data_IF_651241946476
#
_entry.id   IF_651241946476
#
_cell.length_a   1.000
_cell.length_b   1.000
_cell.length_c   1.000
_cell.angle_alpha   90.00
_cell.angle_beta   90.00
_cell.angle_gamma   90.00
#
_symmetry.space_group_name_H-M   'P 1'
#
loop_
_entity.id
_entity.type
_entity.pdbx_description
1 polymer ?
#
# COMPACT_ATOMS: atom_id res chain seq x y z
N UNK A 1 48.99 45.47 7.11
CA UNK A 1 49.27 43.46 7.79
C UNK A 1 47.99 42.52 7.48
N UNK A 2 48.03 42.39 6.50
CA UNK A 2 47.27 41.15 5.79
C UNK A 2 46.10 40.57 6.25
N UNK A 3 44.69 40.73 5.43
CA UNK A 3 43.65 40.59 5.76
C UNK A 3 43.13 38.96 6.21
N UNK A 4 43.19 38.23 7.04
CA UNK A 4 42.52 36.93 6.87
C UNK A 4 41.57 36.63 6.14
N UNK A 5 41.59 35.89 4.72
CA UNK A 5 41.10 35.17 3.77
C UNK A 5 40.31 33.96 4.60
N UNK A 6 38.86 34.06 5.19
CA UNK A 6 38.32 32.34 5.81
C UNK A 6 37.74 31.77 4.47
N UNK A 7 38.95 30.78 4.24
CA UNK A 7 38.71 29.38 3.50
C UNK A 7 38.12 28.63 3.99
N UNK A 8 36.49 28.78 3.33
CA UNK A 8 35.50 27.78 3.73
C UNK A 8 35.94 26.80 2.73
N UNK A 9 35.86 25.62 3.39
CA UNK A 9 36.12 24.28 2.62
C UNK A 9 34.94 24.07 2.67
N UNK A 10 34.36 23.59 1.47
CA UNK A 10 33.19 23.18 1.15
C UNK A 10 33.24 21.63 1.22
N UNK A 11 33.18 20.87 1.90
CA UNK A 11 33.00 19.14 1.61
C UNK A 11 31.74 18.99 1.03
N UNK A 12 31.78 18.58 -0.31
CA UNK A 12 30.83 18.11 -0.85
C UNK A 12 31.13 16.67 -0.88
N UNK A 13 30.17 15.87 -0.38
CA UNK A 13 30.18 14.55 0.08
C UNK A 13 29.54 14.33 -1.02
N UNK A 14 30.52 13.81 -2.46
CA UNK A 14 30.00 12.87 -3.01
C UNK A 14 29.40 11.51 -2.64
N UNK A 15 28.09 11.42 -2.61
CA UNK A 15 27.53 9.98 -2.28
C UNK A 15 27.51 9.52 -3.95
N UNK A 16 28.28 8.17 -3.70
CA UNK A 16 29.00 7.23 -4.59
C UNK A 16 27.27 6.62 -5.52
N UNK A 17 27.10 7.73 -6.63
CA UNK A 17 25.83 7.29 -7.54
C UNK A 17 25.97 5.90 -8.05
N UNK A 18 25.40 5.05 -6.79
CA UNK A 18 25.43 3.49 -7.58
C UNK A 18 24.22 4.23 -8.27
N UNK A 19 24.18 3.61 -9.79
CA UNK A 19 23.21 3.71 -10.46
C UNK A 19 22.82 2.18 -10.31
N UNK A 20 22.00 1.94 -9.80
CA UNK A 20 21.56 0.31 -10.05
C UNK A 20 20.67 0.56 -11.15
N UNK A 21 20.44 -0.24 -11.44
CA UNK A 21 19.33 -0.39 -13.22
C UNK A 21 18.32 -0.19 -12.33
N UNK A 22 17.26 1.03 -12.26
CA UNK A 22 16.09 1.11 -11.62
C UNK A 22 16.20 2.57 -11.42
N UNK A 23 14.74 2.93 -11.71
CA UNK A 23 14.79 4.59 -11.97
C UNK A 23 14.74 5.44 -10.84
N UNK A 24 15.87 6.39 -11.24
CA UNK A 24 16.09 7.30 -9.95
C UNK A 24 14.83 8.55 -10.05
N UNK A 25 14.19 7.69 -8.65
CA UNK A 25 12.19 8.31 -8.35
C UNK A 25 12.83 9.06 -7.32
N UNK A 26 13.29 10.99 -7.91
CA UNK A 26 12.99 11.64 -6.75
C UNK A 26 12.16 12.92 -7.07
N UNK A 27 11.62 13.27 -5.97
CA UNK A 27 10.44 14.06 -5.77
C UNK A 27 9.02 14.46 -5.85
N UNK A 28 8.42 13.25 -6.19
CA UNK A 28 7.25 13.15 -6.40
C UNK A 28 6.52 11.06 -6.39
N UNK A 29 5.41 11.28 -6.56
CA UNK A 29 4.38 10.20 -6.80
C UNK A 29 4.63 9.81 -8.21
N UNK A 30 5.35 8.85 -8.24
CA UNK A 30 5.36 7.87 -10.08
C UNK A 30 4.57 6.36 -9.45
N UNK A 31 4.31 5.89 -10.58
CA UNK A 31 3.55 4.71 -10.85
C UNK A 31 4.97 3.60 -10.94
N UNK A 32 3.77 2.77 -9.45
CA UNK A 32 5.08 0.92 -9.81
C UNK A 32 5.19 0.77 -10.97
N UNK A 33 6.82 0.20 -11.34
CA UNK A 33 6.91 -0.38 -12.16
C UNK A 33 7.29 -2.08 -12.44
N UNK A 34 7.47 -2.93 -13.03
CA UNK A 34 7.61 -4.35 -13.08
C UNK A 34 9.11 -4.68 -11.81
N UNK A 35 10.00 -3.68 -11.52
CA UNK A 35 10.95 -3.79 -10.70
C UNK A 35 10.10 -4.37 -9.24
N UNK A 36 8.54 -3.46 -9.06
CA UNK A 36 8.09 -3.72 -7.54
C UNK A 36 7.11 -4.69 -7.39
N UNK A 37 7.27 -5.90 -8.71
CA UNK A 37 6.49 -7.09 -8.65
C UNK A 37 6.29 -7.77 -7.57
N UNK A 38 7.80 -7.73 -6.66
CA UNK A 38 7.36 -8.70 -5.36
C UNK A 38 7.14 -8.63 -4.10
N UNK A 39 6.95 -6.70 -4.04
CA UNK A 39 6.74 -5.70 -3.65
C UNK A 39 5.01 -5.66 -3.53
N UNK A 40 4.87 -5.65 -4.97
CA UNK A 40 3.00 -5.73 -5.51
C UNK A 40 2.63 -6.37 -4.22
N UNK A 41 3.11 -7.96 -4.69
CA UNK A 41 2.70 -9.52 -4.58
C UNK A 41 2.31 -9.08 -2.89
N UNK A 42 3.49 -8.87 -2.01
CA UNK A 42 3.22 -8.56 -0.17
C UNK A 42 2.30 -7.95 -0.35
N UNK A 43 2.43 -7.05 -1.00
CA UNK A 43 1.53 -5.23 -0.88
C UNK A 43 -0.10 -5.65 -0.90
N UNK A 44 -0.31 -6.49 -1.88
CA UNK A 44 -1.99 -7.48 -2.21
C UNK A 44 -2.09 -8.19 -0.69
N UNK A 45 -1.16 -9.22 -0.55
CA UNK A 45 -1.29 -10.01 1.08
C UNK A 45 -2.01 -9.24 1.95
N UNK A 46 -0.76 -8.56 2.14
CA UNK A 46 -0.75 -7.35 3.58
C UNK A 46 -2.33 -7.04 3.59
N UNK A 47 -2.92 -6.12 2.02
CA UNK A 47 -4.18 -5.30 2.30
C UNK A 47 -5.06 -6.19 2.30
N UNK A 48 -4.85 -7.28 1.52
CA UNK A 48 -6.26 -7.92 1.53
C UNK A 48 -6.53 -8.57 3.40
N UNK A 49 -5.58 -9.19 4.05
CA UNK A 49 -5.38 -9.56 5.49
C UNK A 49 -6.04 -8.32 6.30
N UNK A 50 -5.43 -7.01 6.08
CA UNK A 50 -6.06 -5.69 6.76
C UNK A 50 -7.61 -5.59 6.55
N UNK A 51 -7.77 -5.43 5.44
CA UNK A 51 -9.40 -5.76 5.07
C UNK A 51 -9.67 -6.61 5.66
N UNK A 52 -9.36 -8.10 5.41
CA UNK A 52 -10.43 -9.02 6.33
C UNK A 52 -10.86 -9.03 7.75
N UNK A 53 -9.38 -8.77 8.00
CA UNK A 53 -9.31 -8.44 9.78
C UNK A 53 -10.38 -7.28 10.23
N UNK A 54 -10.69 -6.48 9.72
CA UNK A 54 -11.71 -5.36 9.81
C UNK A 54 -13.38 -5.61 9.58
N UNK A 55 -13.54 -6.87 8.83
CA UNK A 55 -14.67 -7.31 8.91
C UNK A 55 -15.72 -7.81 9.76
N UNK A 56 -16.68 -7.48 10.33
CA UNK A 56 -17.20 -7.73 11.71
C UNK A 56 -18.39 -8.74 10.86
N UNK A 57 -18.03 -10.18 10.53
CA UNK A 57 -19.41 -11.24 10.61
C UNK A 57 -20.70 -10.76 11.91
N UNK A 58 -21.68 -11.33 11.52
CA UNK A 58 -22.65 -11.40 11.99
C UNK A 58 -22.99 -12.75 12.24
N UNK A 59 -23.66 -13.00 13.45
CA UNK A 59 -23.71 -14.66 13.95
C UNK A 59 -24.34 -15.76 12.43
N UNK A 60 -23.62 -16.44 12.51
CA UNK A 60 -24.04 -17.74 11.39
C UNK A 60 -23.58 -17.29 10.05
N UNK A 61 -23.00 -16.16 9.81
CA UNK A 61 -22.45 -15.74 8.70
C UNK A 61 -20.71 -15.83 8.24
N UNK A 62 -20.40 -15.89 7.52
CA UNK A 62 -18.53 -15.41 7.46
C UNK A 62 -18.51 -15.15 5.84
N UNK A 63 -17.75 -13.48 5.95
CA UNK A 63 -17.31 -13.20 5.05
C UNK A 63 -16.15 -13.17 4.71
N UNK A 64 -15.55 -13.66 3.17
CA UNK A 64 -14.34 -13.44 2.60
C UNK A 64 -14.24 -12.19 1.92
N UNK A 65 -13.34 -11.37 2.07
CA UNK A 65 -12.48 -10.34 1.28
C UNK A 65 -11.63 -10.82 -0.04
N UNK A 66 -11.63 -10.21 -1.37
CA UNK A 66 -11.37 -10.35 -2.24
C UNK A 66 -10.29 -9.16 -2.91
N UNK A 67 -9.10 -9.26 -3.40
CA UNK A 67 -9.06 -7.57 -4.35
C UNK A 67 -8.35 -7.84 -5.58
N UNK A 68 -9.59 -6.73 -6.24
CA UNK A 68 -9.29 -6.78 -7.53
C UNK A 68 -8.41 -5.40 -7.77
N UNK A 69 -8.29 -5.76 -9.03
CA UNK A 69 -7.10 -4.77 -9.31
C UNK A 69 -6.19 -3.56 -8.68
N UNK A 70 -5.52 -3.89 -8.25
CA UNK A 70 -4.19 -3.14 -7.63
C UNK A 70 -3.90 -2.40 -8.06
N UNK A 71 -3.78 -1.06 -7.73
CA UNK A 71 -2.98 0.34 -8.50
C UNK A 71 -1.79 1.02 -7.34
N UNK A 72 -0.44 1.29 -7.50
CA UNK A 72 -0.23 1.71 -6.41
C UNK A 72 0.68 2.91 -7.19
N UNK A 73 1.34 3.68 -7.00
CA UNK A 73 1.94 4.65 -6.48
C UNK A 73 2.92 5.02 -5.51
N UNK A 74 4.32 5.30 -5.84
CA UNK A 74 5.14 4.86 -4.99
C UNK A 74 5.95 6.35 -5.33
N UNK A 75 6.64 6.64 -3.71
CA UNK A 75 7.28 7.74 -3.88
C UNK A 75 8.66 7.31 -2.72
N UNK A 76 9.83 8.02 -3.10
CA UNK A 76 10.99 8.22 -2.25
C UNK A 76 10.84 9.07 -1.17
N UNK A 77 10.87 8.40 0.52
CA UNK A 77 11.06 9.14 1.25
C UNK A 77 12.47 8.91 1.78
N UNK A 78 12.27 8.56 3.53
CA UNK A 78 13.16 7.99 4.54
C UNK A 78 13.19 6.26 4.51
N UNK A 79 13.14 6.13 3.03
CA UNK A 79 12.39 4.62 2.67
C UNK A 79 11.62 4.87 1.43
N UNK A 80 11.25 3.38 0.73
CA UNK A 80 9.55 4.04 -0.47
C UNK A 80 8.70 3.16 0.47
N UNK A 81 7.73 4.82 -0.02
CA UNK A 81 6.60 4.47 0.37
C UNK A 81 5.39 4.32 -1.36
N UNK A 82 4.50 3.67 -0.69
CA UNK A 82 3.56 2.88 -1.70
C UNK A 82 2.20 3.50 -1.18
N UNK A 83 1.45 4.18 -1.86
CA UNK A 83 0.49 4.49 -1.78
C UNK A 83 -0.65 3.81 -3.17
N UNK A 84 -1.52 3.05 -2.65
CA UNK A 84 -2.21 1.91 -2.86
C UNK A 84 -3.85 2.23 -3.18
N UNK A 85 -4.15 1.98 -4.22
CA UNK A 85 -6.22 1.85 -4.53
C UNK A 85 -5.77 0.57 -4.86
N UNK A 86 -7.49 -0.54 -4.52
CA UNK A 86 -8.04 -1.33 -4.91
C UNK A 86 -9.53 -1.81 -4.35
N UNK A 87 -10.02 -2.52 -5.59
CA UNK A 87 -11.46 -2.57 -5.57
C UNK A 87 -11.48 -4.01 -4.32
N UNK A 88 -12.02 -3.66 -3.47
CA UNK A 88 -12.45 -4.94 -2.29
C UNK A 88 -13.90 -5.01 -2.03
N UNK A 89 -13.97 -6.88 -3.08
CA UNK A 89 -15.23 -7.01 -2.88
C UNK A 89 -15.13 -8.01 -1.52
N UNK A 90 -16.49 -8.17 -0.92
CA UNK A 90 -17.05 -8.86 0.37
C UNK A 90 -17.98 -9.74 -0.25
N UNK A 91 -17.38 -11.06 0.01
CA UNK A 91 -18.60 -11.99 -0.31
C UNK A 91 -18.80 -12.67 1.29
N UNK A 92 -20.34 -13.02 1.25
CA UNK A 92 -21.16 -13.29 2.68
C UNK A 92 -21.36 -14.32 2.27
N UNK A 93 -21.06 -15.61 3.12
CA UNK A 93 -21.89 -17.03 3.08
C UNK A 93 -22.38 -17.24 4.46
N UNK A 94 -23.83 -17.76 4.57
CA UNK A 94 -24.29 -18.10 6.03
C UNK A 94 -23.78 -19.51 5.85
N UNK A 95 -23.63 -20.08 7.32
CA UNK A 95 -23.28 -21.40 7.74
C UNK A 95 -24.10 -22.42 8.14
N UNK A 96 -25.20 -21.35 8.57
CA UNK A 96 -26.23 -22.09 9.43
C UNK A 96 -27.45 -22.89 7.95
N UNK A 97 -28.19 -23.68 8.35
CA UNK A 97 -28.96 -24.49 7.27
C UNK A 97 -29.83 -23.57 6.90
N UNK A 98 -29.59 -23.51 5.40
CA UNK A 98 -30.82 -22.58 4.30
C UNK A 98 -31.72 -21.85 4.47
N UNK A 99 -32.70 -22.92 5.33
CA UNK A 99 -34.01 -22.26 6.18
C UNK A 99 -33.97 -21.04 7.34
N UNK A 100 -32.49 -20.84 7.84
CA UNK A 100 -32.32 -19.88 8.47
C UNK A 100 -31.84 -18.93 7.94
N UNK A 101 -31.19 -18.98 6.74
CA UNK A 101 -30.51 -17.82 5.93
C UNK A 101 -31.13 -16.88 5.32
N UNK A 102 -30.66 -16.04 5.60
CA UNK A 102 -31.25 -14.81 5.06
C UNK A 102 -30.40 -14.14 3.47
N UNK A 103 -30.49 -14.17 2.40
CA UNK A 103 -29.87 -13.66 1.36
C UNK A 103 -29.28 -12.33 1.53
N UNK A 104 -28.08 -12.46 1.56
CA UNK A 104 -27.34 -11.71 1.88
C UNK A 104 -26.38 -10.94 0.32
N UNK A 105 -26.44 -9.47 -0.02
CA UNK A 105 -26.20 -9.13 -1.21
C UNK A 105 -24.33 -9.13 -1.06
N UNK A 106 -23.26 -9.77 -1.99
CA UNK A 106 -21.66 -9.24 -2.10
C UNK A 106 -21.97 -7.64 -2.45
N UNK A 107 -21.21 -7.67 -1.91
CA UNK A 107 -20.97 -5.63 -1.71
C UNK A 107 -19.19 -5.43 -2.49
N UNK A 108 -18.94 -4.21 -2.94
CA UNK A 108 -17.26 -3.97 -3.50
C UNK A 108 -17.42 -2.65 -2.84
N UNK A 109 -16.27 -2.36 -2.25
CA UNK A 109 -15.87 -1.05 -2.35
C UNK A 109 -14.15 -0.38 -2.81
N UNK A 110 -14.05 0.65 -3.05
CA UNK A 110 -12.90 1.01 -3.78
C UNK A 110 -11.83 1.18 -1.91
N UNK A 111 -10.75 0.83 -2.00
CA UNK A 111 -10.37 1.06 -0.52
C UNK A 111 -8.63 1.40 -1.60
N UNK A 112 -8.19 2.85 -0.24
CA UNK A 112 -7.02 3.26 -0.21
C UNK A 112 -5.89 3.13 1.11
N UNK A 113 -4.91 2.26 1.00
CA UNK A 113 -3.85 2.39 1.88
C UNK A 113 -2.76 2.35 2.07
N UNK A 114 -1.52 2.93 2.79
CA UNK A 114 -0.31 3.69 2.79
C UNK A 114 0.41 2.10 3.34
N UNK A 115 1.55 2.00 2.66
CA UNK A 115 2.96 0.64 2.71
C UNK A 115 4.37 1.70 3.20
N UNK A 116 4.90 1.46 3.69
CA UNK A 116 6.39 1.50 3.57
C UNK A 116 6.99 0.27 4.05
N UNK A 117 8.30 0.76 3.13
CA UNK A 117 8.92 -0.19 3.11
C UNK A 117 10.57 0.24 3.17
N UNK A 118 11.20 0.46 4.38
CA UNK A 118 12.32 1.03 4.78
C UNK A 118 13.78 0.70 4.08
N UNK A 119 14.78 1.89 3.98
CA UNK A 119 15.90 1.16 3.35
C UNK A 119 16.69 -0.03 4.11
N UNK A 120 16.87 -1.12 3.42
CA UNK A 120 18.33 -2.24 4.58
C UNK A 120 17.38 -3.53 3.43
N UNK A 121 18.68 -4.63 3.76
CA UNK A 121 18.88 -5.98 3.13
C UNK A 121 17.80 -6.90 3.84
N UNK A 122 17.11 -6.86 5.00
CA UNK A 122 16.03 -7.53 5.56
C UNK A 122 15.18 -6.39 5.86
N UNK A 123 14.51 -5.15 5.19
CA UNK A 123 13.37 -4.63 5.63
C UNK A 123 12.00 -4.94 4.90
N UNK A 124 11.42 -4.98 5.71
CA UNK A 124 9.58 -5.33 5.55
C UNK A 124 8.85 -4.57 4.91
N UNK A 125 8.06 -4.86 4.44
CA UNK A 125 6.33 -3.98 3.66
C UNK A 125 5.87 -3.72 5.26
N UNK A 126 5.20 -2.89 5.22
CA UNK A 126 4.37 -2.92 6.40
C UNK A 126 3.43 -1.34 6.21
N UNK A 127 2.65 -1.59 6.68
CA UNK A 127 0.93 -0.53 6.61
C UNK A 127 1.40 0.31 7.97
N UNK A 128 1.08 2.04 7.18
CA UNK A 128 1.55 3.02 7.43
C UNK A 128 -0.22 4.01 7.79
N UNK A 129 -0.99 4.06 7.84
CA UNK A 129 -2.19 4.67 7.65
C UNK A 129 -2.43 4.09 9.43
N UNK A 130 -3.40 5.58 10.39
CA UNK A 130 -3.44 5.76 11.63
C UNK A 130 -4.83 4.77 11.58
N UNK A 131 -4.85 3.44 11.51
CA UNK A 131 -5.20 2.13 12.13
C UNK A 131 -6.33 1.43 11.13
N UNK A 132 -7.13 2.95 10.32
CA UNK A 132 -8.46 2.23 9.65
C UNK A 132 -8.15 2.57 8.01
N UNK A 133 -8.76 1.58 7.22
CA UNK A 133 -8.34 1.82 5.32
C UNK A 133 -9.60 2.69 4.95
N UNK A 134 -9.29 3.74 4.18
CA UNK A 134 -9.90 4.39 3.86
C UNK A 134 -10.56 4.28 2.58
N UNK A 135 -11.60 4.27 2.40
CA UNK A 135 -12.72 3.37 1.51
C UNK A 135 -13.64 4.47 1.14
N UNK A 136 -13.89 4.24 -0.37
CA UNK A 136 -15.10 4.87 -0.75
C UNK A 136 -15.60 3.97 -1.39
N UNK A 137 -17.00 4.77 -1.51
CA UNK A 137 -18.23 3.81 -2.34
C UNK A 137 -18.35 4.59 -3.17
N UNK A 138 -17.49 4.68 -4.43
CA UNK A 138 -17.44 4.73 -5.61
C UNK A 138 -19.18 3.93 -5.91
N UNK A 139 -20.10 5.07 -6.68
CA UNK A 139 -20.97 4.47 -7.64
C UNK A 139 -21.10 3.72 -8.67
N UNK A 140 -21.07 2.59 -8.82
CA UNK A 140 -21.03 1.38 -9.94
C UNK A 140 -21.41 2.19 -10.83
N UNK A 141 -20.80 3.39 -11.72
CA UNK A 141 -21.15 3.77 -13.20
C UNK A 141 -21.39 2.35 -14.09
N UNK A 142 -22.65 2.01 -14.03
CA UNK A 142 -23.13 0.72 -15.06
C UNK A 142 -22.86 1.14 -16.47
#
# INVERSE_FOLDING_TARGET
VWSAAMKRSIIIFLFGLVVVKGAVRFGGEVETDESDKEILKQIKALFRKIMQDHVIDEEGYESTVTLDHLNCMIQLAYGWRYNCLSNVNYETVCKKPRSECEEKGNWRVTCKLSFFLPFGKDANIHYIDNGKPVCFIQPALY
#
